data_IF_343402330107
#
_entry.id   IF_343402330107
#
_cell.length_a   1.000
_cell.length_b   1.000
_cell.length_c   1.000
_cell.angle_alpha   90.00
_cell.angle_beta   90.00
_cell.angle_gamma   90.00
#
_symmetry.space_group_name_H-M   'P 1'
#
loop_
_entity.id
_entity.type
_entity.pdbx_description
1 polymer ?
#
# COMPACT_ATOMS: atom_id res chain seq x y z
N UNK A 1 3.20 -24.24 -25.77
CA UNK A 1 3.29 -22.24 -25.54
C UNK A 1 1.93 -22.76 -24.07
N UNK A 2 2.86 -23.09 -22.81
CA UNK A 2 1.82 -23.28 -21.51
C UNK A 2 1.54 -21.77 -21.25
N UNK A 3 0.15 -22.38 -20.66
CA UNK A 3 -1.14 -20.95 -20.32
C UNK A 3 -0.25 -20.84 -18.71
N UNK A 4 0.20 -20.23 -18.40
CA UNK A 4 0.92 -19.49 -17.26
C UNK A 4 -0.68 -19.31 -16.48
N UNK A 5 -1.03 -20.31 -15.66
CA UNK A 5 -1.98 -20.35 -14.63
C UNK A 5 -1.60 -18.86 -13.73
N UNK A 6 -2.23 -17.63 -13.64
CA UNK A 6 -2.08 -16.55 -13.14
C UNK A 6 -3.02 -16.85 -11.20
N UNK A 7 -3.74 -17.93 -11.10
CA UNK A 7 -4.58 -18.02 -10.06
C UNK A 7 -3.37 -19.14 -8.56
N UNK A 8 -2.29 -19.27 -9.50
CA UNK A 8 -1.38 -20.08 -8.18
C UNK A 8 -0.24 -19.20 -7.58
N UNK A 9 -0.29 -17.95 -7.85
CA UNK A 9 0.45 -16.90 -7.12
C UNK A 9 0.79 -17.34 -5.43
N UNK A 10 0.05 -17.73 -4.78
CA UNK A 10 0.13 -17.47 -3.14
C UNK A 10 0.00 -19.11 -2.68
N UNK A 11 -0.04 -20.17 -3.73
CA UNK A 11 -0.09 -21.42 -3.09
C UNK A 11 1.16 -21.94 -2.83
N UNK A 12 0.67 -22.71 -1.13
CA UNK A 12 2.31 -23.36 -0.66
C UNK A 12 2.26 -24.52 -0.89
N UNK A 13 3.37 -24.60 -1.82
CA UNK A 13 3.82 -26.29 -2.20
C UNK A 13 4.30 -26.87 -1.34
N UNK A 14 4.28 -28.54 -1.53
CA UNK A 14 5.07 -29.28 -0.31
C UNK A 14 6.88 -28.89 -0.04
N UNK A 15 7.35 -28.21 -1.16
CA UNK A 15 8.80 -27.90 -1.17
C UNK A 15 9.09 -26.70 0.18
N UNK A 16 7.90 -25.39 -0.36
CA UNK A 16 8.14 -24.98 0.13
C UNK A 16 7.92 -24.89 2.27
N UNK A 17 6.32 -25.29 2.02
CA UNK A 17 6.26 -25.84 3.53
C UNK A 17 7.40 -27.06 4.08
N UNK A 18 8.18 -27.54 3.53
CA UNK A 18 9.21 -27.87 4.06
C UNK A 18 10.54 -27.29 4.66
N UNK A 19 10.73 -26.38 3.40
CA UNK A 19 11.94 -25.47 3.57
C UNK A 19 11.47 -24.02 5.21
N UNK A 20 9.84 -24.11 4.81
CA UNK A 20 9.54 -23.11 5.91
C UNK A 20 9.32 -24.04 7.19
N UNK A 21 9.51 -25.20 7.34
CA UNK A 21 9.65 -26.22 8.76
C UNK A 21 10.98 -26.14 9.34
N UNK A 22 11.65 -26.33 8.57
CA UNK A 22 13.30 -26.09 8.77
C UNK A 22 14.04 -24.90 9.26
N UNK A 23 13.19 -24.01 9.07
CA UNK A 23 13.92 -22.19 9.52
C UNK A 23 14.15 -22.78 11.09
N UNK A 24 15.74 -22.30 11.05
CA UNK A 24 15.87 -21.47 12.47
C UNK A 24 14.69 -20.03 12.85
N UNK A 25 15.12 -20.09 13.99
CA UNK A 25 14.08 -18.72 14.58
C UNK A 25 14.64 -17.39 14.05
N UNK A 26 16.04 -16.99 13.50
CA UNK A 26 15.98 -16.24 12.80
C UNK A 26 15.63 -15.84 11.74
N UNK A 27 15.52 -17.29 10.45
CA UNK A 27 15.07 -17.69 9.21
C UNK A 27 13.87 -17.51 9.33
N UNK A 28 12.82 -17.59 10.71
CA UNK A 28 11.48 -17.54 10.70
C UNK A 28 10.93 -16.16 10.93
N UNK A 29 11.66 -15.27 11.56
CA UNK A 29 11.56 -14.09 12.10
C UNK A 29 11.14 -12.94 11.14
N UNK A 30 12.41 -13.07 9.77
CA UNK A 30 12.75 -13.03 8.33
C UNK A 30 11.53 -13.39 7.60
N UNK A 31 11.06 -14.94 7.72
CA UNK A 31 10.30 -15.10 6.77
C UNK A 31 8.86 -14.36 7.65
N UNK A 32 8.58 -13.96 7.98
CA UNK A 32 7.12 -13.38 8.61
C UNK A 32 7.56 -11.52 8.74
N UNK A 33 8.50 -11.15 8.63
CA UNK A 33 8.72 -9.81 8.33
C UNK A 33 8.83 -9.75 7.01
N UNK A 34 8.96 -10.63 6.24
CA UNK A 34 9.35 -10.55 4.41
C UNK A 34 7.27 -10.64 3.90
N UNK A 35 6.52 -11.47 4.81
CA UNK A 35 5.28 -11.40 4.71
C UNK A 35 4.58 -10.46 4.72
N UNK A 36 4.58 -9.78 6.00
CA UNK A 36 4.19 -8.74 6.44
C UNK A 36 4.52 -7.26 5.45
N UNK A 37 5.69 -7.36 4.90
CA UNK A 37 5.88 -6.29 3.74
C UNK A 37 5.40 -7.01 2.64
N UNK A 38 5.31 -7.61 2.52
CA UNK A 38 5.15 -7.71 1.03
C UNK A 38 3.31 -7.90 0.98
N UNK A 39 2.84 -8.37 1.95
CA UNK A 39 1.68 -7.91 2.11
C UNK A 39 0.82 -6.50 2.28
N UNK A 40 1.76 -5.36 2.91
CA UNK A 40 1.93 -4.46 3.07
C UNK A 40 1.79 -3.53 1.50
N UNK A 41 2.86 -3.33 1.24
CA UNK A 41 3.38 -3.55 -0.71
C UNK A 41 2.28 -3.59 -1.45
N UNK A 42 1.77 -4.91 -1.64
CA UNK A 42 0.57 -5.42 -2.50
C UNK A 42 -0.81 -4.94 -1.91
N UNK A 43 -0.68 -4.57 -0.44
CA UNK A 43 -2.14 -3.42 -0.40
C UNK A 43 -1.61 -2.29 -0.71
N UNK A 44 -1.01 -1.61 -0.59
CA UNK A 44 -0.39 -0.51 -0.81
C UNK A 44 -0.53 0.00 -2.33
N UNK A 45 -0.31 -1.15 -3.28
CA UNK A 45 -0.72 -1.42 -4.68
C UNK A 45 -1.86 -1.47 -5.71
N UNK A 46 -2.41 -2.56 -4.22
CA UNK A 46 -4.06 -2.70 -4.89
C UNK A 46 -4.62 -1.25 -4.53
N UNK A 47 -4.82 -0.97 -3.63
CA UNK A 47 -5.45 0.27 -2.53
C UNK A 47 -4.66 1.46 -3.95
N UNK A 48 -5.38 2.14 -4.71
CA UNK A 48 -4.81 3.46 -5.81
C UNK A 48 -5.19 4.73 -4.63
N UNK A 49 -3.99 4.33 -3.80
CA UNK A 49 -3.73 5.24 -2.84
C UNK A 49 -2.86 6.25 -3.84
N UNK A 50 -3.21 7.66 -4.01
CA UNK A 50 -2.92 8.97 -4.46
C UNK A 50 -2.37 9.54 -3.07
N UNK A 51 -1.06 9.49 -3.55
CA UNK A 51 -0.16 10.61 -2.24
C UNK A 51 -0.42 12.43 -2.25
N UNK A 52 -0.56 12.40 -0.90
CA UNK A 52 -1.05 14.12 -0.78
C UNK A 52 -0.28 14.69 -1.88
N UNK A 53 0.61 14.60 -2.54
CA UNK A 53 1.70 15.08 -3.46
C UNK A 53 1.31 14.90 -5.03
N UNK A 54 0.43 13.81 -5.18
CA UNK A 54 -0.07 13.63 -6.27
C UNK A 54 -1.10 14.42 -6.57
N UNK A 55 -2.22 14.22 -5.98
CA UNK A 55 -3.59 15.69 -5.70
C UNK A 55 -2.82 16.78 -5.95
N UNK A 56 -1.90 17.18 -5.48
CA UNK A 56 -1.25 18.52 -5.65
C UNK A 56 -0.99 18.36 -7.31
N UNK A 57 -0.16 17.89 -7.28
CA UNK A 57 0.52 17.87 -9.04
C UNK A 57 -0.82 17.93 -9.96
N UNK A 58 -1.99 17.10 -9.61
CA UNK A 58 -3.10 17.11 -10.65
C UNK A 58 -4.17 18.30 -10.86
N UNK A 59 -3.91 19.02 -9.28
CA UNK A 59 -4.59 20.22 -9.17
C UNK A 59 -3.67 21.62 -9.93
N UNK A 60 -2.48 21.37 -9.62
CA UNK A 60 -1.37 22.12 -10.36
C UNK A 60 -1.71 22.22 -12.48
N UNK A 61 -2.25 20.87 -12.49
CA UNK A 61 -2.31 20.49 -14.15
C UNK A 61 -3.68 21.22 -14.52
N UNK A 62 -4.45 21.68 -13.98
CA UNK A 62 -5.97 22.74 -14.09
C UNK A 62 -5.69 23.38 -14.54
N UNK A 63 -6.07 24.40 -15.74
CA UNK A 63 -5.50 25.59 -16.77
C UNK A 63 -6.89 26.31 -15.44
N UNK A 64 -6.46 27.25 -15.29
CA UNK A 64 -6.78 28.88 -14.45
C UNK A 64 -6.85 28.89 -12.54
N UNK A 65 -6.43 27.77 -11.95
CA UNK A 65 -6.52 27.69 -10.83
C UNK A 65 -4.15 28.48 -10.31
N UNK A 66 -5.16 29.44 -10.02
CA UNK A 66 -3.54 30.00 -9.02
C UNK A 66 -3.23 29.22 -7.75
N UNK A 67 -2.31 29.57 -7.33
CA UNK A 67 -1.74 29.41 -6.15
C UNK A 67 -2.05 29.33 -4.71
N UNK A 68 -3.17 30.23 -4.87
CA UNK A 68 -3.31 30.94 -3.66
C UNK A 68 -4.44 30.09 -3.34
N UNK A 69 -5.22 29.82 -4.94
CA UNK A 69 -6.43 28.59 -4.31
C UNK A 69 -6.32 26.99 -4.67
N UNK A 70 -4.75 27.06 -4.79
CA UNK A 70 -4.15 25.42 -4.81
C UNK A 70 -3.67 25.47 -3.09
N UNK A 71 -3.35 26.33 -2.97
CA UNK A 71 -3.24 25.88 -1.23
C UNK A 71 -4.55 25.82 -0.07
N UNK A 72 -5.37 26.30 -0.53
CA UNK A 72 -6.73 26.45 0.25
C UNK A 72 -7.69 25.56 -0.09
N UNK A 73 -7.20 24.56 -1.35
CA UNK A 73 -7.79 23.25 -1.79
C UNK A 73 -7.15 22.31 -0.94
N UNK A 74 -5.68 22.10 -0.95
CA UNK A 74 -4.65 21.52 -0.16
C UNK A 74 -5.02 21.52 1.29
N UNK A 75 -5.35 22.43 1.68
CA UNK A 75 -5.55 23.07 3.63
C UNK A 75 -6.41 22.28 3.57
N UNK A 76 -7.82 21.89 3.12
CA UNK A 76 -8.91 21.62 3.35
C UNK A 76 -9.27 19.70 3.02
N UNK A 77 -7.92 19.41 2.23
CA UNK A 77 -7.84 18.25 1.85
C UNK A 77 -7.51 17.27 2.83
N UNK A 78 -6.08 18.45 3.58
CA UNK A 78 -5.76 17.84 4.94
C UNK A 78 -6.18 17.54 5.92
N UNK A 79 -7.16 18.63 5.83
CA UNK A 79 -8.07 18.61 7.20
C UNK A 79 -9.37 17.33 7.49
N UNK A 80 -9.58 17.35 6.26
CA UNK A 80 -9.91 16.12 6.03
C UNK A 80 -9.50 14.52 6.21
N UNK A 81 -8.49 14.41 5.74
CA UNK A 81 -7.12 13.32 6.25
C UNK A 81 -7.42 12.97 7.52
N UNK A 82 -6.56 14.67 8.18
CA UNK A 82 -6.52 14.64 9.46
C UNK A 82 -7.82 14.46 10.28
N UNK A 83 -8.77 13.99 10.03
CA UNK A 83 -10.32 13.87 10.77
C UNK A 83 -10.50 12.46 10.43
N UNK A 84 -10.24 11.93 9.47
CA UNK A 84 -10.69 10.22 9.40
C UNK A 84 -9.47 9.57 10.20
N UNK A 85 -7.97 10.12 10.37
CA UNK A 85 -7.35 9.60 10.55
C UNK A 85 -7.45 9.43 12.39
N UNK A 86 -8.11 10.41 13.18
CA UNK A 86 -8.66 10.38 13.98
C UNK A 86 -9.80 9.93 14.45
N UNK A 87 -10.06 8.88 13.69
CA UNK A 87 -11.64 8.04 13.96
C UNK A 87 -10.91 6.70 13.97
N UNK A 88 -9.82 6.11 13.01
CA UNK A 88 -9.82 4.53 13.08
C UNK A 88 -8.99 4.13 14.50
N UNK A 89 -8.50 5.28 15.35
CA UNK A 89 -8.26 4.37 16.30
C UNK A 89 -9.13 4.17 17.62
N UNK A 90 -10.35 4.22 17.76
CA UNK A 90 -11.28 4.14 18.62
C UNK A 90 -12.64 2.78 17.99
N UNK A 91 -11.51 1.58 17.59
CA UNK A 91 -12.46 0.52 17.44
C UNK A 91 -11.59 -0.58 17.68
#
# INVERSE_FOLDING_TARGET
MAKKNHENRYLVNRSIYKAAKRYDHRQFEDFCTDIYKSGWEDGKSSANVLDVKDIEAVIRSVKGIGEVRIGKIMEAINEKFNENAGSEEAE
#
